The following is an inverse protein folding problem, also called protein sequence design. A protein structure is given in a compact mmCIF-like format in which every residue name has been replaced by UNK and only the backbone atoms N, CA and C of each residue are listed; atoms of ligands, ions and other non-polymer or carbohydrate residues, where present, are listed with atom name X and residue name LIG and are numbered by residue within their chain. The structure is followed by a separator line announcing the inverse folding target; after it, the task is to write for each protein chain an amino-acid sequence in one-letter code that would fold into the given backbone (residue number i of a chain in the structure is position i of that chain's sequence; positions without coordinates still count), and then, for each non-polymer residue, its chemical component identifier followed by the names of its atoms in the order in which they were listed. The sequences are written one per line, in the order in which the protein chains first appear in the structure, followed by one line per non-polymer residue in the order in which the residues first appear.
data_IF_279181094939
#
_entry.id   IF_279181094939
#
_cell.length_a   1.000
_cell.length_b   1.000
_cell.length_c   1.000
_cell.angle_alpha   90.00
_cell.angle_beta   90.00
_cell.angle_gamma   90.00
#
_symmetry.space_group_name_H-M   'P 1'
#
loop_
_entity.id
_entity.type
_entity.pdbx_description
1 polymer ?
#
# COMPACT_ATOMS: atom_id res chain seq x y z
N UNK A 1 10.59 9.55 -12.92
CA UNK A 1 10.03 8.99 -12.45
C UNK A 1 8.73 8.52 -11.13
N UNK A 2 8.20 8.17 -11.29
CA UNK A 2 6.87 8.32 -10.28
C UNK A 2 6.78 7.34 -9.28
N UNK A 3 6.82 7.96 -8.18
CA UNK A 3 7.04 7.21 -6.71
C UNK A 3 5.52 6.73 -6.34
N UNK A 4 5.35 5.37 -5.75
CA UNK A 4 4.20 5.35 -5.06
C UNK A 4 4.21 5.96 -4.30
N UNK A 5 2.45 6.04 -3.98
CA UNK A 5 2.23 6.69 -2.22
C UNK A 5 2.71 5.82 -1.21
N UNK A 6 2.91 6.76 -0.24
CA UNK A 6 3.65 6.89 1.02
C UNK A 6 3.16 5.52 1.64
N UNK A 7 1.99 5.57 1.97
CA UNK A 7 1.00 4.40 2.37
C UNK A 7 1.57 3.24 1.98
N UNK A 8 1.45 3.02 0.48
CA UNK A 8 1.89 1.12 -0.56
C UNK A 8 3.40 1.54 0.07
N UNK A 9 3.84 2.23 0.18
CA UNK A 9 5.60 2.42 0.55
C UNK A 9 5.52 1.43 1.63
N UNK A 10 4.78 2.16 2.38
CA UNK A 10 5.25 1.19 4.14
C UNK A 10 4.82 0.35 4.28
N UNK A 11 4.37 -0.28 3.74
CA UNK A 11 3.85 -1.74 3.68
C UNK A 11 4.97 -2.79 2.50
N UNK A 12 5.52 -2.12 2.05
CA UNK A 12 7.14 -2.90 0.98
C UNK A 12 6.96 -4.30 2.01
N UNK A 13 8.18 -5.21 1.65
CA UNK A 13 8.49 -5.78 2.44
C UNK A 13 10.28 -5.78 2.35
N UNK A 14 10.82 -5.73 3.17
CA UNK A 14 12.37 -5.47 3.17
C UNK A 14 13.27 -5.40 1.28
N UNK A 15 12.66 -6.90 1.00
CA UNK A 15 13.57 -6.87 0.04
C UNK A 15 12.89 -6.48 -1.57
N UNK A 16 11.43 -6.05 -1.34
CA UNK A 16 10.50 -5.20 -2.31
C UNK A 16 10.38 -3.46 -1.96
N UNK A 17 10.98 -2.99 -0.89
CA UNK A 17 11.19 -1.98 -0.77
C UNK A 17 13.24 -2.02 -1.34
N UNK A 18 14.18 -2.62 -1.02
CA UNK A 18 15.31 -2.57 -1.50
C UNK A 18 15.14 -2.44 -3.11
N UNK A 19 14.70 -3.60 -3.75
CA UNK A 19 14.17 -3.38 -5.24
C UNK A 19 13.62 -2.39 -5.70
N UNK A 20 12.60 -1.58 -5.05
CA UNK A 20 11.96 -0.56 -5.57
C UNK A 20 12.78 0.90 -5.43
N UNK A 21 13.78 1.15 -4.74
CA UNK A 21 14.85 1.91 -4.69
C UNK A 21 15.40 1.87 -5.04
N UNK A 22 16.34 0.69 -5.23
CA UNK A 22 17.06 0.86 -6.72
C UNK A 22 16.58 0.81 -8.28
N UNK A 23 15.89 0.60 -8.46
CA UNK A 23 14.72 0.85 -9.52
C UNK A 23 14.30 2.05 -9.88
N UNK A 24 14.13 2.80 -8.81
CA UNK A 24 13.73 3.98 -8.97
C UNK A 24 15.17 4.82 -8.95
N UNK A 25 16.37 4.64 -8.72
CA UNK A 25 17.77 5.17 -8.84
C UNK A 25 18.11 4.82 -10.17
N UNK A 26 18.00 4.06 -10.90
CA UNK A 26 18.19 3.61 -12.64
C UNK A 26 17.01 4.36 -13.16
N UNK A 27 15.85 4.31 -13.11
CA UNK A 27 15.01 5.04 -14.12
C UNK A 27 15.25 6.75 -13.93
N UNK A 28 15.66 7.59 -12.64
CA UNK A 28 16.03 8.64 -12.78
C UNK A 28 17.76 8.98 -13.31
N UNK A 29 18.42 7.77 -12.91
CA UNK A 29 20.06 7.95 -14.03
C UNK A 29 19.25 7.52 -15.31
N UNK A 30 18.35 6.94 -16.23
CA UNK A 30 18.13 7.12 -17.26
C UNK A 30 17.55 7.87 -17.72
N UNK A 31 16.57 8.83 -16.91
CA UNK A 31 16.36 10.29 -17.64
C UNK A 31 17.69 11.38 -17.22
N UNK A 32 18.14 11.33 -16.84
CA UNK A 32 19.09 12.44 -16.45
C UNK A 32 20.21 12.27 -17.77
N UNK A 33 20.00 10.88 -18.67
CA UNK A 33 20.57 10.40 -19.97
C UNK A 33 19.46 10.39 -21.09
N UNK A 34 18.60 11.12 -20.92
CA UNK A 34 17.09 11.71 -21.98
C UNK A 34 16.97 9.88 -22.38
N UNK A 35 16.68 9.64 -21.80
CA UNK A 35 16.54 7.76 -22.30
C UNK A 35 15.01 7.50 -21.45
N UNK A 36 14.17 8.48 -22.23
CA UNK A 36 12.77 8.28 -21.66
C UNK A 36 12.05 7.04 -22.36
N UNK A 37 12.74 6.48 -23.20
CA UNK A 37 12.26 4.99 -23.80
C UNK A 37 12.35 3.98 -22.70
N UNK A 38 13.62 4.20 -22.36
CA UNK A 38 13.82 3.11 -21.10
C UNK A 38 13.20 3.37 -19.79
N UNK A 39 13.76 4.59 -19.18
CA UNK A 39 12.97 4.63 -17.86
C UNK A 39 10.81 4.58 -18.30
N UNK A 40 10.80 4.59 -19.38
CA UNK A 40 9.26 4.47 -18.95
C UNK A 40 9.24 2.58 -18.72
N UNK A 41 9.86 2.18 -18.96
CA UNK A 41 10.01 0.34 -19.17
C UNK A 41 10.32 -0.11 -17.39
N UNK A 42 11.70 0.63 -16.94
CA UNK A 42 11.33 0.56 -15.42
C UNK A 42 10.52 1.06 -15.08
N UNK A 43 9.79 2.13 -15.20
CA UNK A 43 8.59 2.10 -14.02
C UNK A 43 7.29 1.74 -14.22
N UNK A 44 7.55 0.80 -15.35
CA UNK A 44 6.86 -0.39 -15.57
C UNK A 44 6.71 -1.66 -14.51
N UNK A 45 8.46 -2.01 -14.46
CA UNK A 45 8.45 -2.75 -13.84
C UNK A 45 8.31 -2.39 -12.10
N UNK A 46 8.26 -1.40 -11.33
CA UNK A 46 7.41 -0.96 -10.46
C UNK A 46 6.26 -0.94 -10.07
N UNK A 47 5.92 -0.42 -11.03
CA UNK A 47 4.22 -0.66 -11.11
C UNK A 47 3.64 -1.93 -11.26
N UNK A 48 4.63 -2.81 -11.69
CA UNK A 48 4.22 -4.25 -11.08
C UNK A 48 4.52 -4.69 -9.57
N UNK A 49 6.04 -4.14 -9.46
CA UNK A 49 6.80 -4.64 -7.93
C UNK A 49 5.79 -4.22 -7.24
N UNK A 50 5.01 -3.64 -7.00
CA UNK A 50 4.02 -2.68 -5.80
C UNK A 50 2.50 -2.63 -5.51
N UNK A 51 2.38 -3.69 -6.59
CA UNK A 51 0.53 -4.40 -6.45
C UNK A 51 0.53 -5.28 -5.31
N UNK A 52 1.61 -6.09 -4.73
CA UNK A 52 1.90 -6.78 -3.49
C UNK A 52 1.37 -6.17 -2.75
N UNK A 53 2.08 -4.75 -2.42
CA UNK A 53 1.90 -3.99 -1.13
C UNK A 53 0.33 -2.88 -1.08
N UNK A 54 0.15 -3.04 -2.44
CA UNK A 54 -0.80 -2.09 -2.97
C UNK A 54 -2.30 -3.34 -2.02
N UNK A 55 -2.85 -5.17 -2.28
CA UNK A 55 -3.05 -5.48 -1.97
C UNK A 55 -3.38 -5.35 -0.19
N UNK A 56 -1.55 -6.09 0.49
CA UNK A 56 -1.96 -5.35 1.97
C UNK A 56 -2.48 -4.35 2.26
N UNK A 57 -2.46 -2.94 1.58
CA UNK A 57 -3.12 -2.13 1.99
C UNK A 57 -5.08 -2.14 1.91
N UNK A 58 -5.16 -2.36 0.73
CA UNK A 58 -6.67 -2.95 0.89
C UNK A 58 -7.33 -4.26 1.93
N UNK A 59 -6.50 -5.30 2.32
CA UNK A 59 -6.93 -5.99 3.25
C UNK A 59 -6.71 -5.26 4.42
N UNK A 60 -5.87 -4.02 4.88
CA UNK A 60 -6.09 -3.44 5.48
C UNK A 60 -7.09 -2.65 6.03
N UNK A 61 -7.59 -2.24 4.47
CA UNK A 61 -8.73 -1.24 5.00
C UNK A 61 -9.78 -2.05 5.66
N UNK A 62 -9.97 -3.19 4.24
CA UNK A 62 -11.59 -4.43 5.09
C UNK A 62 -11.12 -4.54 6.17
N UNK A 63 -9.86 -4.82 6.91
CA UNK A 63 -9.82 -5.27 8.40
C UNK A 63 -10.62 -4.27 9.39
N UNK A 64 -9.94 -2.74 9.19
CA UNK A 64 -10.61 -1.90 9.91
C UNK A 64 -12.17 -1.41 9.96
N UNK A 65 -12.85 -2.17 8.56
CA UNK A 65 -14.04 -1.42 8.68
C UNK A 65 -14.87 -3.37 9.51
N UNK A 66 -14.37 -4.30 9.44
CA UNK A 66 -14.28 -5.19 9.83
C UNK A 66 -14.87 -4.94 11.21
N UNK A 67 -13.30 -4.56 11.95
CA UNK A 67 -13.01 -4.24 13.47
C UNK A 67 -14.32 -3.36 13.84
N UNK A 68 -14.47 -2.31 13.44
CA UNK A 68 -14.93 -1.25 13.24
C UNK A 68 -17.16 -1.75 13.45
N UNK A 69 -17.92 -2.83 12.64
CA UNK A 69 -18.60 -3.12 12.67
C UNK A 69 -18.29 -3.94 14.14
N UNK A 70 -18.11 -4.79 14.49
CA UNK A 70 -17.81 -5.59 15.30
C UNK A 70 -17.89 -4.35 16.94
N UNK A 71 -17.03 -4.20 16.60
CA UNK A 71 -17.07 -2.63 17.44
C UNK A 71 -18.33 -1.98 18.00
N UNK A 72 -18.74 -1.87 16.89
CA UNK A 72 -20.66 -0.61 16.98
C UNK A 72 -21.64 -2.07 17.24
N UNK A 73 -21.62 -3.75 17.11
CA UNK A 73 -22.42 -4.04 17.40
C UNK A 73 -21.98 -4.54 18.81
N UNK A 74 -20.59 -4.95 19.08
CA UNK A 74 -20.61 -5.35 20.82
C UNK A 74 -21.36 -4.00 21.47
N UNK A 75 -21.11 -2.79 21.53
CA UNK A 75 -21.36 -2.05 22.33
C UNK A 75 -23.28 -1.62 21.82
N UNK A 76 -23.69 -2.29 21.08
CA UNK A 76 -25.04 -1.56 20.73
C UNK A 76 -25.56 -2.99 22.39
N UNK A 77 -25.51 -3.90 22.09
CA UNK A 77 -25.79 -5.20 22.70
C UNK A 77 -25.52 -4.94 24.14
N UNK A 78 -24.25 -4.71 24.65
CA UNK A 78 -23.89 -3.69 25.95
C UNK A 78 -24.74 -2.97 26.37
N UNK A 79 -25.60 -2.08 25.36
CA UNK A 79 -26.72 -0.95 25.98
C UNK A 79 -27.77 -1.33 26.17
N UNK A 80 -28.08 -2.45 24.89
CA UNK A 80 -29.42 -3.10 25.71
C UNK A 80 -29.04 -4.02 26.57
N UNK A 81 -28.54 -4.59 26.83
CA UNK A 81 -28.12 -5.59 28.34
C UNK A 81 -28.54 -4.07 29.56
N UNK A 82 -27.67 -2.86 29.07
CA UNK A 82 -28.20 -2.27 30.42
C UNK A 82 -29.34 -1.86 30.37
N UNK A 83 -30.28 -1.50 29.18
CA UNK A 83 -31.71 -1.25 29.88
C UNK A 83 -32.25 -2.08 29.78
N UNK A 84 -32.65 -3.84 29.79
CA UNK A 84 -32.93 -4.49 30.48
C UNK A 84 -32.82 -5.34 32.08
N UNK A 85 -31.99 -4.63 32.84
CA UNK A 85 -31.56 -4.57 34.33
C UNK A 85 -32.12 -3.11 34.93
#
# INVERSE_FOLDING_TARGET
MRNCSIQVRGLLTREELDRYNALLEVGHYLESQNRYDLSYIVQKEIDILILPAIERLKEKSRQRDRDTEEYLRRKELELLDEDDE
#
